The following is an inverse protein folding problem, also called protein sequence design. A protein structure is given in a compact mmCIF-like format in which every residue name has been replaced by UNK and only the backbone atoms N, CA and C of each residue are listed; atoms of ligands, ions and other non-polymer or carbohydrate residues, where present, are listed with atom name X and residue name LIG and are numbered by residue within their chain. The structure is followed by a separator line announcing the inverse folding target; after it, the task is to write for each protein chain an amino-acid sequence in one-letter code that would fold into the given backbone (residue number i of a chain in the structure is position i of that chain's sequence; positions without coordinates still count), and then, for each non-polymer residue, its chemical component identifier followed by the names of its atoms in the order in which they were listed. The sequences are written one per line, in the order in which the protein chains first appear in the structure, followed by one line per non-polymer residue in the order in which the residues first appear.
data_IF_714156237889
#
_entry.id   IF_714156237889
#
_cell.length_a   1.000
_cell.length_b   1.000
_cell.length_c   1.000
_cell.angle_alpha   90.00
_cell.angle_beta   90.00
_cell.angle_gamma   90.00
#
_symmetry.space_group_name_H-M   'P 1'
#
loop_
_entity.id
_entity.type
_entity.pdbx_description
1 polymer ?
#
# COMPACT_ATOMS: atom_id res chain seq x y z
N UNK A 1 -4.86 -76.37 22.43
CA UNK A 1 -4.22 -75.33 22.91
C UNK A 1 -2.74 -74.97 23.11
N UNK A 2 -2.50 -73.96 22.43
CA UNK A 2 -1.38 -73.91 21.92
C UNK A 2 -1.07 -72.22 21.67
N UNK A 3 0.12 -71.82 23.16
CA UNK A 3 0.43 -70.10 23.25
C UNK A 3 1.06 -69.49 22.19
N UNK A 4 0.62 -68.75 21.49
CA UNK A 4 1.69 -67.96 20.56
C UNK A 4 2.18 -66.79 21.59
N UNK A 5 3.47 -66.73 21.20
CA UNK A 5 4.20 -65.42 22.53
C UNK A 5 4.00 -64.41 21.01
N UNK A 6 4.01 -63.35 21.61
CA UNK A 6 4.02 -61.73 21.26
C UNK A 6 4.98 -61.73 21.44
N UNK A 7 5.85 -61.19 20.37
CA UNK A 7 7.19 -60.07 20.24
C UNK A 7 7.39 -58.94 20.67
N UNK A 8 8.32 -58.20 21.12
CA UNK A 8 8.28 -56.60 21.39
C UNK A 8 7.90 -56.23 20.76
N UNK A 9 7.32 -54.82 20.76
CA UNK A 9 6.51 -53.65 20.07
C UNK A 9 7.97 -52.65 19.98
N UNK A 10 8.34 -52.41 18.97
CA UNK A 10 9.10 -51.42 18.24
C UNK A 10 8.69 -50.07 18.54
N UNK A 11 9.51 -49.30 19.68
CA UNK A 11 8.71 -48.05 19.95
C UNK A 11 9.41 -46.72 18.78
N UNK A 12 8.66 -45.67 18.45
CA UNK A 12 9.07 -44.83 17.58
C UNK A 12 9.92 -43.82 18.34
N UNK A 13 11.79 -43.73 17.52
CA UNK A 13 12.64 -42.71 18.11
C UNK A 13 11.95 -41.42 18.29
N UNK A 14 11.72 -40.47 19.06
CA UNK A 14 11.15 -39.57 19.17
C UNK A 14 12.17 -38.74 18.63
N UNK A 15 11.78 -37.44 17.66
CA UNK A 15 12.18 -36.54 16.77
C UNK A 15 12.22 -35.52 17.85
N UNK A 16 13.66 -34.71 17.66
CA UNK A 16 14.63 -34.13 18.42
C UNK A 16 13.42 -32.84 18.57
N UNK A 17 13.96 -31.44 19.28
CA UNK A 17 12.85 -30.68 19.28
C UNK A 17 13.33 -29.57 17.96
N UNK A 18 12.65 -28.86 17.23
CA UNK A 18 13.14 -27.79 16.07
C UNK A 18 14.14 -27.15 16.90
N UNK A 19 15.69 -27.24 16.77
CA UNK A 19 16.20 -25.62 17.23
C UNK A 19 15.26 -24.17 17.04
N UNK A 20 15.62 -23.83 18.33
CA UNK A 20 14.85 -22.71 18.14
C UNK A 20 15.42 -21.44 17.26
N UNK A 21 15.14 -20.69 16.00
CA UNK A 21 15.64 -19.83 14.98
C UNK A 21 15.97 -19.31 15.60
N UNK A 22 17.11 -18.58 15.56
CA UNK A 22 17.82 -17.67 15.79
C UNK A 22 16.78 -16.21 15.78
N UNK A 23 17.01 -15.11 17.03
CA UNK A 23 16.01 -14.25 17.23
C UNK A 23 16.12 -13.19 15.73
N UNK A 24 15.07 -12.87 15.20
CA UNK A 24 15.30 -11.99 14.10
C UNK A 24 15.79 -10.32 14.84
N UNK A 25 17.40 -10.44 14.27
CA UNK A 25 18.23 -9.48 14.19
C UNK A 25 17.02 -7.80 14.12
N UNK A 26 16.66 -7.12 15.29
CA UNK A 26 15.70 -6.09 14.94
C UNK A 26 16.64 -5.17 14.07
N UNK A 27 16.52 -4.65 12.98
CA UNK A 27 17.58 -3.23 12.21
C UNK A 27 17.21 -2.28 13.27
N UNK A 28 18.50 -2.49 13.94
CA UNK A 28 18.28 -1.12 15.57
C UNK A 28 18.88 -0.04 14.39
N UNK A 29 18.52 0.88 15.06
CA UNK A 29 18.50 2.53 14.32
C UNK A 29 20.48 2.52 13.58
N UNK A 30 20.37 3.08 12.36
CA UNK A 30 21.81 3.29 12.32
C UNK A 30 22.56 4.70 13.08
N UNK A 31 21.52 5.69 13.72
CA UNK A 31 21.93 6.70 14.66
C UNK A 31 22.29 6.23 15.92
N UNK A 32 22.00 4.64 16.29
CA UNK A 32 23.08 4.30 17.37
C UNK A 32 24.09 3.79 17.52
N UNK A 33 24.12 3.10 15.73
CA UNK A 33 25.61 2.60 15.96
C UNK A 33 26.67 3.66 15.19
N UNK A 34 26.19 4.80 15.12
CA UNK A 34 27.32 5.79 14.58
C UNK A 34 27.71 6.75 15.86
N UNK A 35 28.85 6.08 16.00
CA UNK A 35 29.10 6.70 17.28
C UNK A 35 29.57 7.93 17.89
N UNK A 36 29.51 8.83 19.50
CA UNK A 36 29.28 9.97 19.77
C UNK A 36 29.81 10.97 19.28
N UNK A 37 31.66 10.60 18.40
CA UNK A 37 32.23 11.77 18.29
C UNK A 37 31.92 12.19 16.64
N UNK A 38 31.35 13.03 16.54
CA UNK A 38 31.12 13.64 14.97
C UNK A 38 31.79 15.24 14.70
N UNK A 39 32.37 15.06 13.56
CA UNK A 39 32.67 15.88 12.68
C UNK A 39 31.49 17.07 12.43
N UNK A 40 31.86 18.42 13.39
CA UNK A 40 30.43 19.25 13.11
C UNK A 40 30.69 20.63 11.75
N UNK A 41 31.44 19.40 11.03
CA UNK A 41 31.47 20.35 9.45
C UNK A 41 31.86 21.61 9.73
N UNK A 42 32.61 22.38 10.42
CA UNK A 42 32.28 23.65 9.89
C UNK A 42 33.39 24.35 9.01
N UNK A 43 34.11 23.72 8.21
CA UNK A 43 34.57 23.88 6.95
C UNK A 43 33.74 23.86 6.03
N UNK A 44 32.60 23.29 5.89
CA UNK A 44 31.49 23.56 4.87
C UNK A 44 31.09 24.78 4.75
N UNK A 45 30.85 25.60 3.87
CA UNK A 45 30.09 26.69 3.58
C UNK A 45 28.59 26.31 3.72
N UNK A 46 28.11 25.56 3.45
CA UNK A 46 27.10 25.28 3.42
C UNK A 46 26.12 25.11 5.46
N UNK A 47 27.56 24.77 5.89
CA UNK A 47 26.63 24.32 7.41
C UNK A 47 27.09 25.41 8.54
N UNK A 48 28.16 26.68 8.18
CA UNK A 48 28.79 27.99 8.79
C UNK A 48 27.38 28.82 8.09
N UNK A 49 27.42 29.07 6.93
CA UNK A 49 26.46 30.12 6.43
C UNK A 49 24.85 29.83 6.24
N UNK A 50 24.81 28.85 5.66
CA UNK A 50 23.59 28.47 6.20
C UNK A 50 22.33 28.32 7.38
N UNK A 51 21.39 29.16 7.67
CA UNK A 51 21.00 29.03 8.85
C UNK A 51 20.31 27.38 9.09
N UNK A 52 20.32 26.70 10.18
CA UNK A 52 19.54 25.40 10.05
C UNK A 52 17.85 25.24 9.65
N UNK A 53 17.18 26.49 10.09
CA UNK A 53 15.64 26.24 8.96
C UNK A 53 15.92 26.36 7.85
N UNK A 54 16.67 27.27 7.05
CA UNK A 54 16.75 27.12 5.67
C UNK A 54 17.33 25.72 5.30
N UNK A 55 18.33 25.08 5.92
CA UNK A 55 18.79 24.09 5.58
C UNK A 55 18.17 22.59 5.68
N UNK A 56 17.08 22.71 6.69
CA UNK A 56 15.85 21.65 6.70
C UNK A 56 14.81 21.90 5.67
N UNK A 57 14.26 23.28 5.30
CA UNK A 57 14.01 23.62 3.74
C UNK A 57 14.30 22.75 2.91
N UNK A 58 16.01 22.80 2.40
CA UNK A 58 16.67 22.35 1.20
C UNK A 58 16.75 20.62 1.46
N UNK A 59 17.00 20.67 2.77
CA UNK A 59 16.58 19.21 2.61
C UNK A 59 15.07 18.05 2.92
N UNK A 60 14.48 18.97 2.82
CA UNK A 60 12.86 18.16 2.95
C UNK A 60 12.58 18.31 1.41
N UNK A 61 12.87 19.25 0.89
CA UNK A 61 12.55 19.59 -1.01
C UNK A 61 13.52 18.17 -1.70
N UNK A 62 14.51 18.08 -1.71
CA UNK A 62 15.93 17.11 -1.96
C UNK A 62 15.14 15.95 -1.80
N UNK A 63 14.06 15.93 -0.62
CA UNK A 63 14.24 14.38 -0.04
C UNK A 63 12.85 13.94 -0.30
N UNK A 64 12.47 15.29 -1.15
CA UNK A 64 10.35 14.79 -1.26
C UNK A 64 10.74 14.57 -2.31
N UNK A 65 9.45 13.40 -2.62
CA UNK A 65 9.55 12.08 -3.61
C UNK A 65 8.40 13.18 -4.48
N UNK A 66 9.11 12.83 -6.15
CA UNK A 66 8.47 12.98 -7.53
C UNK A 66 8.18 12.06 -8.33
N UNK A 67 7.38 12.71 -8.66
CA UNK A 67 7.11 11.75 -10.86
C UNK A 67 8.21 11.66 -11.23
N UNK A 68 9.25 10.60 -11.59
CA UNK A 68 10.23 10.44 -12.03
C UNK A 68 9.81 10.20 -14.29
N UNK A 69 9.86 11.16 -14.37
CA UNK A 69 9.48 11.68 -15.93
C UNK A 69 10.01 10.84 -16.94
N UNK A 70 10.97 10.70 -16.80
CA UNK A 70 11.49 9.63 -17.67
C UNK A 70 11.20 8.06 -17.76
N UNK A 71 10.13 8.05 -16.69
CA UNK A 71 9.78 6.30 -16.69
C UNK A 71 8.05 6.61 -16.76
N UNK A 72 7.60 7.16 -17.54
CA UNK A 72 6.13 6.83 -17.48
C UNK A 72 5.23 5.29 -17.66
N UNK A 73 4.42 5.51 -16.93
CA UNK A 73 3.13 4.19 -17.17
C UNK A 73 2.71 4.59 -18.77
N UNK A 74 2.61 2.96 -19.50
CA UNK A 74 2.05 2.82 -20.26
C UNK A 74 0.68 3.18 -20.07
N UNK A 75 -0.24 4.15 -21.42
CA UNK A 75 -1.68 4.18 -20.37
C UNK A 75 -2.37 3.41 -20.39
N UNK A 76 -2.45 2.42 -20.99
CA UNK A 76 -3.17 0.99 -21.11
C UNK A 76 -3.10 0.51 -20.04
N UNK A 77 -2.46 0.86 -19.34
CA UNK A 77 -2.18 -0.09 -17.77
C UNK A 77 -3.06 -0.07 -16.77
N UNK A 78 -3.41 -1.13 -15.99
CA UNK A 78 -4.14 -1.42 -14.87
C UNK A 78 -3.70 0.13 -13.58
N UNK A 79 -2.62 -0.03 -13.91
CA UNK A 79 -2.33 1.18 -12.75
C UNK A 79 -1.75 2.43 -13.20
N UNK A 80 -2.09 3.06 -14.74
CA UNK A 80 -1.90 4.34 -15.24
C UNK A 80 -3.45 4.89 -14.96
N UNK A 81 -3.44 6.44 -13.96
CA UNK A 81 -4.93 6.65 -13.27
C UNK A 81 -4.29 8.10 -12.93
N UNK A 82 -5.48 9.32 -12.80
CA UNK A 82 -5.09 10.30 -12.61
C UNK A 82 -4.52 10.42 -10.88
N UNK A 83 -2.95 11.37 -11.13
CA UNK A 83 -2.42 11.21 -9.81
C UNK A 83 -1.05 10.23 -9.96
N UNK A 84 -1.28 9.04 -11.26
CA UNK A 84 -0.28 8.51 -10.63
C UNK A 84 -0.12 7.70 -12.42
N UNK A 85 0.76 8.49 -12.96
CA UNK A 85 1.08 8.41 -14.06
C UNK A 85 2.83 8.10 -14.48
N UNK A 86 3.74 8.33 -13.78
CA UNK A 86 4.83 7.72 -13.43
C UNK A 86 5.21 7.14 -12.38
N UNK A 87 6.86 6.54 -12.37
CA UNK A 87 7.09 5.61 -11.48
C UNK A 87 7.28 7.12 -10.53
N UNK A 88 7.30 7.07 -8.97
CA UNK A 88 7.40 7.38 -8.01
C UNK A 88 9.14 7.36 -7.69
N UNK A 89 9.85 8.48 -7.92
CA UNK A 89 11.32 8.96 -6.96
C UNK A 89 11.47 9.37 -5.68
N UNK A 90 12.63 9.16 -4.78
CA UNK A 90 12.80 10.09 -3.92
C UNK A 90 14.40 9.81 -3.67
N UNK A 91 15.15 10.59 -4.07
CA UNK A 91 16.43 10.54 -4.14
C UNK A 91 17.52 11.16 -2.98
N UNK A 92 17.88 9.74 -2.67
CA UNK A 92 18.29 9.40 -0.93
C UNK A 92 20.37 9.41 -1.06
N UNK A 93 20.67 9.61 -2.37
CA UNK A 93 22.07 10.07 -2.26
C UNK A 93 22.65 11.13 -1.40
N UNK A 94 21.68 12.02 -1.27
CA UNK A 94 21.78 13.55 -0.10
C UNK A 94 22.34 12.70 1.36
N UNK A 95 22.11 11.62 1.38
CA UNK A 95 22.24 11.07 2.64
C UNK A 95 23.33 10.01 2.86
N UNK A 96 23.92 9.75 1.61
CA UNK A 96 25.24 9.08 1.61
C UNK A 96 26.51 10.50 1.76
N UNK A 97 25.71 11.68 1.56
CA UNK A 97 27.00 12.81 1.50
C UNK A 97 27.94 12.80 2.70
N UNK A 98 27.70 12.95 3.82
CA UNK A 98 27.85 13.10 5.29
C UNK A 98 26.96 12.86 6.19
N UNK A 99 28.02 12.11 7.74
CA UNK A 99 27.35 11.94 8.63
C UNK A 99 25.93 13.10 9.13
N UNK A 100 26.61 14.44 9.33
CA UNK A 100 25.49 15.13 10.20
C UNK A 100 24.41 15.47 8.64
N UNK A 101 24.34 15.28 7.81
CA UNK A 101 23.37 15.18 6.97
C UNK A 101 22.56 14.21 6.79
N UNK A 102 23.27 13.21 7.33
CA UNK A 102 22.02 11.56 7.73
C UNK A 102 21.78 11.78 9.02
N UNK A 103 22.05 12.42 9.56
CA UNK A 103 21.95 12.18 11.31
C UNK A 103 20.79 13.21 11.34
N UNK A 104 20.77 14.35 10.51
CA UNK A 104 19.80 15.63 10.14
C UNK A 104 18.05 15.37 9.61
N UNK A 105 18.55 14.35 8.51
CA UNK A 105 17.63 13.84 7.65
C UNK A 105 17.16 12.47 7.74
N UNK A 106 18.02 11.59 7.62
CA UNK A 106 17.55 10.17 7.99
C UNK A 106 15.93 9.46 7.23
N UNK A 107 15.28 10.51 8.60
CA UNK A 107 13.94 10.43 8.51
C UNK A 107 12.80 10.82 7.03
N UNK A 108 13.15 11.94 6.53
CA UNK A 108 12.69 12.64 5.71
C UNK A 108 12.26 11.98 4.77
N UNK A 109 12.78 10.80 4.26
CA UNK A 109 12.21 10.18 2.94
C UNK A 109 11.26 9.77 3.51
N UNK A 110 11.01 8.89 4.73
CA UNK A 110 10.23 8.06 5.22
C UNK A 110 9.03 8.97 5.89
N UNK A 111 8.61 10.24 6.70
CA UNK A 111 8.28 10.83 7.16
C UNK A 111 7.16 11.63 6.70
N UNK A 112 7.75 12.33 5.40
CA UNK A 112 7.19 13.02 4.63
C UNK A 112 6.57 12.83 3.44
N UNK A 113 6.96 11.72 2.70
CA UNK A 113 6.35 11.17 1.75
C UNK A 113 4.98 9.81 1.69
N UNK A 114 4.74 9.96 0.80
CA UNK A 114 3.73 9.06 0.69
C UNK A 114 4.43 7.68 0.19
N UNK A 115 4.15 6.72 0.75
CA UNK A 115 4.41 4.96 0.10
C UNK A 115 3.55 4.41 -0.59
N UNK A 116 3.40 4.21 -1.41
CA UNK A 116 2.37 3.60 -2.44
C UNK A 116 2.85 2.13 -2.98
N UNK A 117 1.52 1.55 -2.68
CA UNK A 117 2.03 0.26 -2.79
C UNK A 117 0.91 -0.42 -3.70
N UNK A 118 1.74 -1.06 -5.04
CA UNK A 118 0.40 -1.69 -5.89
C UNK A 118 0.40 -3.14 -5.35
N UNK A 119 -0.90 -3.68 -4.41
CA UNK A 119 -1.05 -4.94 -3.82
C UNK A 119 -1.82 -6.11 -5.28
N UNK A 120 -1.80 -7.28 -4.83
CA UNK A 120 -2.65 -8.48 -5.46
C UNK A 120 -1.94 -9.08 -6.62
N UNK A 121 -2.41 -8.53 -7.78
CA UNK A 121 -1.87 -9.11 -8.99
C UNK A 121 -0.65 -9.15 -9.20
N UNK A 122 0.62 -9.63 -9.99
CA UNK A 122 1.78 -8.92 -10.26
C UNK A 122 1.13 -8.12 -12.27
N UNK A 123 0.38 -8.93 -12.80
CA UNK A 123 -0.14 -8.23 -14.27
C UNK A 123 -0.55 -6.95 -13.84
N UNK A 124 -1.01 -6.39 -12.72
CA UNK A 124 -1.82 -5.36 -12.79
C UNK A 124 -1.09 -4.36 -11.62
N UNK A 125 0.10 -4.47 -11.75
CA UNK A 125 1.12 -3.13 -10.88
C UNK A 125 2.18 -3.12 -11.74
N UNK A 126 3.21 -2.00 -11.46
CA UNK A 126 4.52 -1.63 -12.24
C UNK A 126 5.47 -2.62 -11.13
N UNK A 127 5.91 -2.87 -11.95
CA UNK A 127 7.30 -4.05 -11.94
C UNK A 127 7.05 -4.75 -10.29
N UNK A 128 6.84 -6.19 -10.42
CA UNK A 128 6.95 -6.35 -9.02
C UNK A 128 8.37 -7.31 -8.65
N UNK A 129 8.89 -6.58 -7.68
CA UNK A 129 9.99 -7.52 -7.11
C UNK A 129 9.40 -7.75 -5.65
N UNK A 130 10.36 -8.27 -4.48
CA UNK A 130 9.30 -9.10 -3.29
C UNK A 130 9.80 -7.42 -2.51
N UNK A 131 10.91 -6.46 -3.12
CA UNK A 131 10.90 -5.60 -2.00
C UNK A 131 9.84 -4.63 -2.71
N UNK A 132 9.00 -4.71 -3.60
CA UNK A 132 7.89 -3.88 -3.89
C UNK A 132 6.69 -4.21 -2.84
N UNK A 133 7.01 -5.53 -2.27
CA UNK A 133 5.44 -5.90 -1.31
C UNK A 133 6.04 -5.02 -0.16
N UNK A 134 4.41 -4.60 0.39
CA UNK A 134 4.45 -4.18 1.62
C UNK A 134 5.48 -4.83 2.61
N UNK A 135 5.14 -5.48 3.40
CA UNK A 135 5.76 -6.51 4.50
C UNK A 135 7.21 -6.47 3.89
N UNK A 136 7.81 -6.71 2.82
CA UNK A 136 9.32 -7.04 2.54
C UNK A 136 9.67 -5.00 2.76
N UNK A 137 9.11 -4.58 2.24
CA UNK A 137 9.39 -2.94 2.23
C UNK A 137 10.16 -2.33 3.74
N UNK A 138 8.92 -2.59 4.72
CA UNK A 138 8.41 -2.23 5.84
C UNK A 138 9.37 -2.67 6.93
N UNK A 139 9.79 -4.26 6.60
CA UNK A 139 10.85 -4.96 7.36
C UNK A 139 11.70 -4.30 7.73
N UNK A 140 12.51 -3.17 5.90
CA UNK A 140 13.78 -2.85 6.08
C UNK A 140 14.12 -2.14 6.54
N UNK A 141 12.87 -1.21 7.38
CA UNK A 141 12.97 0.05 7.58
C UNK A 141 13.56 -0.15 9.29
N UNK A 142 14.18 1.13 9.91
CA UNK A 142 14.90 0.98 11.46
C UNK A 142 13.37 1.13 12.21
N UNK A 143 13.66 1.07 13.51
CA UNK A 143 12.57 1.11 14.44
C UNK A 143 12.57 2.35 14.11
N UNK A 144 12.96 3.16 14.15
CA UNK A 144 12.94 4.61 13.64
C UNK A 144 12.26 6.00 12.71
N UNK A 145 12.43 4.72 11.76
CA UNK A 145 12.15 4.89 10.51
C UNK A 145 10.57 4.85 9.94
N UNK A 146 10.30 3.03 10.90
CA UNK A 146 8.84 2.91 11.04
C UNK A 146 8.19 4.01 11.72
N UNK A 147 8.72 4.00 13.06
CA UNK A 147 7.95 5.05 14.11
C UNK A 147 7.45 6.20 12.89
N UNK A 148 8.68 6.61 12.20
CA UNK A 148 8.37 8.34 11.82
C UNK A 148 7.48 7.88 9.59
N UNK A 149 7.50 6.79 10.21
CA UNK A 149 6.17 6.45 8.37
C UNK A 149 4.64 7.45 9.00
N UNK A 150 4.79 8.07 8.03
CA UNK A 150 3.12 8.95 8.30
C UNK A 150 2.37 8.55 7.42
N UNK A 151 2.46 8.38 6.13
CA UNK A 151 1.32 8.13 5.14
C UNK A 151 1.72 6.91 4.23
N UNK A 152 0.76 5.86 4.12
CA UNK A 152 0.47 4.35 3.27
C UNK A 152 -0.58 4.34 2.60
N UNK A 153 -0.52 4.29 1.29
CA UNK A 153 -1.15 4.19 0.08
C UNK A 153 -1.43 3.17 -0.54
N UNK A 154 -2.21 2.46 -0.37
CA UNK A 154 -2.76 0.72 -1.09
C UNK A 154 -3.53 0.91 -2.29
N UNK A 155 -2.77 0.54 -3.31
CA UNK A 155 -4.00 0.03 -4.20
C UNK A 155 -3.88 -1.48 -4.42
N UNK A 156 -5.15 -2.06 -4.10
CA UNK A 156 -5.45 -3.57 -3.67
C UNK A 156 -7.31 -3.71 -3.78
N UNK A 157 -7.24 -4.90 -4.16
CA UNK A 157 -8.04 -5.88 -4.64
C UNK A 157 -8.57 -6.63 -3.13
N UNK A 158 -9.76 -6.62 -2.56
CA UNK A 158 -10.51 -7.11 -1.27
C UNK A 158 -9.65 -8.63 -1.03
N UNK A 159 -9.48 -9.21 -1.82
CA UNK A 159 -8.19 -10.43 -1.37
C UNK A 159 -7.58 -10.27 -0.66
N UNK A 160 -6.61 -9.14 -0.76
CA UNK A 160 -5.54 -8.71 -0.23
C UNK A 160 -5.43 -7.90 1.17
N UNK A 161 -6.63 -7.04 1.19
CA UNK A 161 -6.81 -6.62 1.81
C UNK A 161 -7.54 -7.80 3.49
N UNK A 162 -8.31 -8.51 3.11
CA UNK A 162 -8.56 -9.46 3.79
C UNK A 162 -7.57 -10.53 4.59
N UNK A 163 -6.40 -10.91 3.41
CA UNK A 163 -5.90 -12.06 3.66
C UNK A 163 -3.71 -11.55 4.21
N UNK A 164 -3.41 -10.62 3.61
CA UNK A 164 -2.69 -9.84 3.65
C UNK A 164 -2.27 -8.54 4.70
N UNK A 165 -3.21 -7.27 4.54
CA UNK A 165 -3.41 -6.35 5.44
C UNK A 165 -3.35 -6.36 6.55
N UNK A 166 -3.94 -7.73 7.43
CA UNK A 166 -3.82 -8.24 8.59
C UNK A 166 -2.16 -8.62 8.98
N UNK A 167 -1.44 -8.58 8.04
CA UNK A 167 -0.08 -9.36 8.35
C UNK A 167 0.69 -7.55 8.28
N UNK A 168 0.17 -6.79 7.70
CA UNK A 168 1.29 -5.31 7.43
C UNK A 168 0.69 -5.11 8.97
N UNK A 169 -0.19 -4.66 9.11
CA UNK A 169 -0.54 -3.97 10.49
C UNK A 169 0.23 -4.42 11.55
N UNK A 170 0.38 -5.57 11.78
CA UNK A 170 1.41 -6.37 13.31
C UNK A 170 2.91 -6.51 12.92
N UNK A 171 3.36 -5.35 11.59
CA UNK A 171 4.39 -5.51 12.11
C UNK A 171 4.95 -4.03 13.32
N UNK A 172 5.72 -4.74 14.03
CA UNK A 172 6.34 -4.13 14.99
C UNK A 172 6.87 -2.36 14.61
N UNK A 173 6.59 -1.55 15.69
CA UNK A 173 7.33 -0.47 15.30
C UNK A 173 6.38 0.53 14.36
N UNK A 174 5.36 -0.04 13.61
CA UNK A 174 4.53 0.60 12.82
C UNK A 174 3.83 2.13 12.82
N UNK A 175 3.62 3.02 13.06
CA UNK A 175 3.15 4.13 13.54
C UNK A 175 2.26 5.29 12.51
N UNK A 176 1.77 4.33 11.25
CA UNK A 176 1.29 5.36 10.06
C UNK A 176 0.19 6.20 10.69
N UNK A 177 0.41 7.51 10.32
CA UNK A 177 -0.87 8.79 10.46
C UNK A 177 -2.19 8.54 9.80
N UNK A 178 -1.51 8.16 8.47
CA UNK A 178 -2.30 8.05 7.20
C UNK A 178 -2.62 7.22 6.60
N UNK A 179 -3.60 6.01 6.33
CA UNK A 179 -3.74 5.15 5.00
C UNK A 179 -4.46 5.53 4.54
N UNK A 180 -4.53 5.19 3.45
CA UNK A 180 -5.18 5.50 2.01
C UNK A 180 -5.13 3.75 1.21
N UNK A 181 -6.78 3.72 1.11
CA UNK A 181 -6.40 2.16 0.43
C UNK A 181 -7.34 2.70 -1.16
N UNK A 182 -6.91 2.60 -2.11
CA UNK A 182 -7.96 2.48 -3.61
C UNK A 182 -8.54 1.25 -4.00
N UNK A 183 -9.64 0.59 -4.02
CA UNK A 183 -9.96 -0.17 -4.96
C UNK A 183 -10.26 0.48 -6.36
N UNK A 184 -9.66 0.04 -7.11
CA UNK A 184 -9.60 0.58 -8.73
C UNK A 184 -10.86 -0.89 -9.54
N UNK A 185 -11.44 -0.02 -10.60
CA UNK A 185 -12.39 -0.49 -11.24
C UNK A 185 -11.76 -2.54 -11.43
N UNK A 186 -10.68 -2.55 -11.49
CA UNK A 186 -10.09 -3.55 -11.75
C UNK A 186 -9.71 -4.48 -10.98
N UNK A 187 -9.62 -3.93 -9.26
CA UNK A 187 -9.82 -4.57 -8.05
C UNK A 187 -10.96 -5.34 -7.42
N UNK A 188 -11.79 -5.18 -8.08
CA UNK A 188 -13.26 -5.73 -7.77
C UNK A 188 -12.93 -7.26 -8.44
N UNK A 189 -13.67 -8.11 -7.71
CA UNK A 189 -14.08 -9.61 -7.81
C UNK A 189 -14.48 -9.54 -9.12
N UNK A 190 -13.90 -10.53 -10.15
CA UNK A 190 -15.29 -10.82 -11.52
C UNK A 190 -15.54 -9.56 -11.84
N UNK A 191 -14.41 -8.10 -12.11
CA UNK A 191 -14.71 -7.20 -12.05
C UNK A 191 -15.13 -7.15 -14.17
N UNK A 192 -14.91 -7.87 -14.50
CA UNK A 192 -14.21 -8.29 -16.43
C UNK A 192 -15.71 -9.00 -16.73
N UNK A 193 -16.33 -9.31 -15.63
CA UNK A 193 -17.66 -10.52 -16.10
C UNK A 193 -19.02 -9.60 -15.75
N UNK A 194 -19.08 -8.47 -15.40
CA UNK A 194 -19.92 -7.57 -14.68
C UNK A 194 -20.41 -7.85 -13.29
N UNK A 195 -20.05 -9.04 -12.60
CA UNK A 195 -20.02 -9.07 -11.42
C UNK A 195 -20.67 -8.29 -10.13
N UNK A 196 -21.86 -8.05 -9.57
CA UNK A 196 -22.20 -6.92 -8.60
C UNK A 196 -20.88 -6.80 -7.76
N UNK A 197 -20.83 -5.83 -7.29
CA UNK A 197 -19.62 -5.57 -6.58
C UNK A 197 -20.09 -5.35 -4.71
N UNK A 198 -19.13 -5.86 -4.43
CA UNK A 198 -19.14 -6.12 -3.04
C UNK A 198 -18.02 -5.92 -2.39
N UNK A 199 -18.50 -5.36 -1.11
CA UNK A 199 -17.23 -4.71 -0.29
C UNK A 199 -17.53 -5.32 1.40
N UNK A 200 -16.63 -5.89 2.44
CA UNK A 200 -16.34 -6.30 3.35
C UNK A 200 -15.72 -5.25 4.27
N UNK A 201 -15.94 -5.43 5.79
CA UNK A 201 -15.30 -4.44 6.68
C UNK A 201 -14.05 -5.33 7.37
N UNK A 202 -14.15 -6.45 6.89
CA UNK A 202 -13.35 -7.41 7.87
C UNK A 202 -11.93 -7.16 8.50
N UNK A 203 -11.41 -6.82 7.02
CA UNK A 203 -10.15 -6.19 6.81
C UNK A 203 -9.98 -5.43 8.07
N UNK A 204 -10.61 -4.42 8.04
CA UNK A 204 -10.70 -2.84 9.25
C UNK A 204 -10.21 -3.41 10.48
N UNK A 205 -10.65 -5.02 11.00
CA UNK A 205 -10.15 -5.02 12.47
C UNK A 205 -8.66 -5.38 13.19
N UNK A 206 -8.06 -5.54 11.51
CA UNK A 206 -6.79 -4.88 11.91
C UNK A 206 -6.19 -3.53 11.75
N UNK A 207 -6.71 -2.61 11.76
CA UNK A 207 -6.32 -1.38 12.37
C UNK A 207 -6.25 -1.03 13.44
N UNK A 208 -6.46 -1.87 14.34
CA UNK A 208 -6.25 -2.07 15.75
C UNK A 208 -4.57 -2.15 16.20
N UNK A 209 -3.93 -2.67 15.42
CA UNK A 209 -2.49 -2.85 15.72
C UNK A 209 -1.97 -0.95 15.07
N UNK A 210 -2.26 -0.43 14.82
CA UNK A 210 -1.61 0.45 14.26
C UNK A 210 -2.14 1.99 15.11
N UNK A 211 -0.93 2.37 16.22
CA UNK A 211 -1.06 3.08 17.27
C UNK A 211 -1.39 4.44 17.07
N UNK A 212 -0.70 5.12 15.64
CA UNK A 212 -0.57 6.21 15.02
C UNK A 212 -1.65 6.55 14.23
N UNK A 213 -2.66 5.58 14.26
CA UNK A 213 -3.43 6.12 12.74
C UNK A 213 -4.73 7.21 13.19
N UNK A 214 -4.58 7.99 12.60
CA UNK A 214 -5.17 9.16 12.58
C UNK A 214 -6.49 9.53 11.75
N UNK A 215 -6.12 8.93 10.40
CA UNK A 215 -7.40 8.52 9.15
C UNK A 215 -7.04 7.73 8.37
N UNK A 216 -8.12 7.30 7.73
CA UNK A 216 -8.31 6.49 6.69
C UNK A 216 -9.09 6.96 5.97
N UNK A 217 -8.79 6.73 4.40
CA UNK A 217 -9.56 7.17 3.67
C UNK A 217 -9.59 5.98 2.36
N UNK A 218 -11.00 5.86 2.33
CA UNK A 218 -11.06 4.55 0.99
C UNK A 218 -11.49 5.00 -0.38
N UNK A 219 -10.61 5.23 -1.38
CA UNK A 219 -11.33 5.26 -3.02
C UNK A 219 -11.82 4.48 -3.68
N UNK A 220 -13.11 4.44 -3.96
CA UNK A 220 -13.80 3.37 -4.49
C UNK A 220 -14.45 3.61 -6.17
N UNK A 221 -13.47 2.28 -6.78
CA UNK A 221 -13.09 3.17 -8.61
C UNK A 221 -14.07 2.20 -9.22
N UNK A 222 -15.14 2.63 -10.31
CA UNK A 222 -15.96 1.86 -10.80
C UNK A 222 -15.86 2.91 -11.98
N UNK A 223 -16.89 2.25 -13.00
CA UNK A 223 -17.62 2.61 -14.22
C UNK A 223 -18.61 3.19 -13.85
N UNK A 224 -19.17 4.50 -14.65
CA UNK A 224 -20.19 4.86 -14.44
C UNK A 224 -21.50 4.42 -14.56
N UNK A 225 -21.71 3.18 -15.09
CA UNK A 225 -22.56 2.57 -15.18
C UNK A 225 -22.81 1.84 -13.39
N UNK A 226 -21.99 1.65 -13.32
CA UNK A 226 -22.10 0.91 -11.94
C UNK A 226 -22.44 1.77 -10.48
N UNK A 227 -22.54 3.16 -10.42
CA UNK A 227 -22.32 4.36 -10.11
C UNK A 227 -23.41 4.04 -8.45
N UNK A 228 -24.60 3.72 -8.92
CA UNK A 228 -25.83 3.28 -7.98
C UNK A 228 -24.89 2.15 -7.12
N UNK A 229 -24.13 1.34 -7.75
CA UNK A 229 -23.68 0.14 -6.35
C UNK A 229 -22.36 0.50 -5.80
N UNK A 230 -21.66 1.27 -6.29
CA UNK A 230 -20.73 1.91 -5.46
C UNK A 230 -20.90 3.05 -5.01
N UNK A 231 -22.02 3.72 -4.78
CA UNK A 231 -22.94 4.90 -4.20
C UNK A 231 -23.76 4.24 -2.96
N UNK A 232 -24.40 3.37 -3.25
CA UNK A 232 -24.79 2.13 -1.73
C UNK A 232 -23.87 1.28 -1.29
N UNK A 233 -22.99 1.07 -1.51
CA UNK A 233 -21.96 0.61 -0.81
C UNK A 233 -21.19 1.87 -0.01
N UNK A 234 -20.87 2.68 -0.08
CA UNK A 234 -20.29 4.27 0.32
C UNK A 234 -20.82 4.31 1.55
N UNK A 235 -22.15 4.22 1.41
CA UNK A 235 -23.42 4.63 2.25
C UNK A 235 -23.69 3.61 3.65
N UNK A 236 -23.34 2.56 2.83
CA UNK A 236 -23.57 1.44 4.06
C UNK A 236 -22.34 1.20 4.93
N UNK A 237 -21.16 1.98 4.33
CA UNK A 237 -19.62 1.91 4.46
C UNK A 237 -19.65 3.27 5.85
N UNK A 238 -20.66 4.31 5.68
CA UNK A 238 -20.81 5.15 6.63
C UNK A 238 -21.08 4.56 8.02
N UNK A 239 -21.74 3.65 7.99
CA UNK A 239 -22.12 3.05 9.66
C UNK A 239 -20.75 2.54 9.81
N UNK A 240 -19.69 1.98 9.23
CA UNK A 240 -18.22 1.41 9.28
C UNK A 240 -17.77 2.79 10.80
N UNK A 241 -17.37 1.56 11.66
CA UNK A 241 -16.24 2.34 12.15
C UNK A 241 -15.54 1.15 13.17
N UNK A 242 -14.16 1.45 13.01
CA UNK A 242 -12.97 0.74 13.63
C UNK A 242 -12.32 0.87 14.60
N UNK A 243 -12.39 -0.03 15.67
CA UNK A 243 -11.36 0.21 16.75
C UNK A 243 -10.02 0.69 16.63
N UNK A 244 -9.30 1.30 16.96
CA UNK A 244 -8.09 1.48 17.12
C UNK A 244 -7.31 1.65 18.44
N UNK A 245 -5.82 1.57 18.39
CA UNK A 245 -5.49 1.87 19.77
C UNK A 245 -6.03 2.48 20.77
N UNK A 246 -5.24 2.97 21.81
CA UNK A 246 -5.70 3.76 23.41
C UNK A 246 -6.99 3.80 22.66
N UNK A 247 -7.88 3.29 23.00
CA UNK A 247 -9.43 3.59 23.43
C UNK A 247 -9.81 5.02 22.07
N UNK A 248 -9.33 4.45 21.02
CA UNK A 248 -9.90 5.67 19.89
C UNK A 248 -11.26 4.64 19.25
N UNK A 249 -11.62 5.00 18.24
CA UNK A 249 -12.25 4.78 16.92
C UNK A 249 -12.26 5.46 15.82
N UNK A 250 -12.04 4.46 14.82
CA UNK A 250 -12.20 5.60 13.42
C UNK A 250 -13.59 5.77 12.99
N UNK A 251 -14.00 7.03 12.64
CA UNK A 251 -15.67 7.06 12.37
C UNK A 251 -15.73 8.11 10.78
N UNK A 252 -16.61 7.76 10.50
CA UNK A 252 -16.94 8.64 9.01
C UNK A 252 -17.82 9.50 9.60
N UNK A 253 -18.18 9.85 10.67
CA UNK A 253 -18.93 10.66 11.11
C UNK A 253 -18.49 12.05 11.53
N UNK A 254 -19.43 13.32 10.51
CA UNK A 254 -18.73 13.92 10.04
C UNK A 254 -17.89 14.50 9.02
N UNK A 255 -17.55 13.33 8.33
CA UNK A 255 -16.73 13.70 6.87
C UNK A 255 -17.76 13.71 5.80
N UNK A 256 -17.51 14.29 4.66
CA UNK A 256 -18.34 13.85 3.50
C UNK A 256 -17.97 13.05 2.76
N UNK A 257 -18.82 12.39 2.07
CA UNK A 257 -18.78 11.45 0.93
C UNK A 257 -18.19 12.76 -0.67
N UNK A 258 -16.80 12.14 -0.97
CA UNK A 258 -16.41 12.88 -2.14
C UNK A 258 -16.45 12.26 -3.45
N UNK A 259 -17.51 12.32 -4.57
CA UNK A 259 -17.46 11.64 -5.77
C UNK A 259 -16.62 12.92 -6.74
N UNK A 260 -15.99 11.80 -7.79
CA UNK A 260 -15.26 12.64 -8.87
C UNK A 260 -15.21 11.70 -9.77
N UNK A 261 -15.26 12.53 -10.77
CA UNK A 261 -15.33 11.83 -12.27
C UNK A 261 -13.93 12.17 -12.71
N UNK A 262 -13.41 10.77 -14.17
CA UNK A 262 -12.32 10.94 -14.54
C UNK A 262 -12.26 10.08 -16.42
N UNK A 263 -12.24 10.64 -17.57
CA UNK A 263 -11.63 9.17 -18.52
C UNK A 263 -10.91 8.38 -18.52
N UNK A 264 -10.86 7.46 -18.04
CA UNK A 264 -9.98 6.31 -17.76
C UNK A 264 -10.36 5.53 -19.19
N UNK A 265 -9.19 4.55 -19.17
CA UNK A 265 -9.22 3.17 -20.26
C UNK A 265 -10.58 2.34 -20.62
N UNK A 266 -10.40 2.36 -22.02
CA UNK A 266 -11.16 1.04 -22.34
C UNK A 266 -10.45 0.03 -22.17
N UNK A 267 -9.57 -0.29 -22.77
CA UNK A 267 -8.69 -1.24 -22.89
C UNK A 267 -7.47 -1.81 -22.04
N UNK A 268 -6.99 -3.19 -21.37
CA UNK A 268 -6.66 -2.87 -20.57
C UNK A 268 -5.66 -4.59 -21.33
N UNK A 269 -3.80 -4.50 -21.26
CA UNK A 269 -3.31 -5.78 -21.56
C UNK A 269 -3.43 -7.08 -21.04
N UNK A 270 -3.93 -8.19 -21.11
CA UNK A 270 -3.74 -9.29 -20.05
C UNK A 270 -2.49 -10.26 -20.71
N UNK A 271 -1.38 -9.46 -19.89
CA UNK A 271 -0.19 -10.75 -19.85
C UNK A 271 -0.32 -12.04 -19.41
N UNK A 272 -1.47 -12.46 -18.91
CA UNK A 272 -1.73 -13.63 -18.64
C UNK A 272 -2.60 -14.62 -19.56
N UNK A 273 -3.29 -13.90 -20.59
CA UNK A 273 -4.06 -14.45 -21.49
C UNK A 273 -2.98 -14.26 -23.16
N UNK A 274 -2.38 -12.98 -22.80
CA UNK A 274 -1.07 -12.73 -23.87
C UNK A 274 -2.18 -12.20 -25.35
N UNK A 275 -3.56 -11.18 -24.60
CA UNK A 275 -3.73 -10.40 -25.67
C UNK A 275 -4.27 -9.18 -24.46
N UNK A 276 -5.32 -7.83 -25.29
CA UNK A 276 -5.80 -7.38 -24.66
C UNK A 276 -7.63 -7.78 -24.70
N UNK A 277 -7.65 -6.97 -23.26
CA UNK A 277 -9.16 -6.68 -23.35
C UNK A 277 -9.74 -6.18 -23.20
N UNK A 278 -11.33 -5.38 -24.27
CA UNK A 278 -11.91 -4.39 -24.58
C UNK A 278 -13.23 -4.15 -23.78
N UNK A 279 -13.40 -2.91 -23.82
CA UNK A 279 -14.83 -2.68 -23.47
C UNK A 279 -15.51 -2.21 -24.71
N UNK A 280 -16.62 -3.55 -24.83
CA UNK A 280 -17.97 -3.75 -25.95
C UNK A 280 -19.48 -2.61 -25.02
N UNK A 281 -19.17 -1.28 -26.00
CA UNK A 281 -20.70 -0.85 -25.52
C UNK A 281 -21.83 -1.52 -25.95
N UNK A 282 -21.65 -2.17 -26.73
CA UNK A 282 -22.81 -2.50 -27.75
C UNK A 282 -22.98 -4.14 -26.52
N UNK A 283 -22.29 -4.57 -25.80
CA UNK A 283 -22.34 -5.71 -24.77
C UNK A 283 -22.46 -5.47 -23.35
N UNK A 284 -22.56 -4.07 -23.07
CA UNK A 284 -22.26 -3.49 -21.89
C UNK A 284 -21.34 -4.17 -21.26
N UNK A 285 -19.89 -4.74 -21.45
CA UNK A 285 -19.34 -5.27 -20.75
C UNK A 285 -17.71 -5.33 -21.43
N UNK A 286 -16.77 -6.11 -20.76
CA UNK A 286 -15.44 -6.52 -21.38
C UNK A 286 -15.46 -7.65 -22.07
N UNK A 287 -14.90 -7.49 -23.32
CA UNK A 287 -14.45 -8.80 -24.17
C UNK A 287 -13.06 -9.17 -24.69
N UNK A 288 -13.12 -10.08 -24.80
CA UNK A 288 -11.55 -10.98 -25.17
C UNK A 288 -11.59 -10.71 -26.64
N UNK A 289 -10.60 -9.24 -26.95
CA UNK A 289 -10.56 -8.75 -28.32
C UNK A 289 -10.11 -9.77 -29.61
N UNK A 290 -9.33 -11.27 -29.15
CA UNK A 290 -9.41 -12.27 -29.78
C UNK A 290 -10.51 -12.80 -30.00
N UNK A 291 -11.17 -13.13 -29.00
CA UNK A 291 -12.94 -14.12 -29.41
C UNK A 291 -13.76 -13.51 -30.16
N UNK A 292 -14.16 -12.09 -30.32
CA UNK A 292 -14.39 -11.12 -30.95
C UNK A 292 -13.88 -10.94 -32.62
N UNK A 293 -15.13 -10.94 -33.47
CA UNK A 293 -14.77 -11.10 -34.86
C UNK A 293 -14.76 -9.91 -35.61
N UNK A 294 -15.13 -8.82 -34.33
CA UNK A 294 -15.26 -7.30 -34.70
C UNK A 294 -14.93 -6.76 -33.48
N UNK A 295 -13.39 -6.84 -33.25
CA UNK A 295 -12.95 -5.72 -31.08
C UNK A 295 -13.61 -4.43 -31.43
N UNK A 296 -14.25 -3.98 -30.23
CA UNK A 296 -14.49 -2.89 -30.25
C UNK A 296 -13.57 -1.62 -30.24
N UNK A 297 -14.03 -0.49 -31.00
CA UNK A 297 -12.27 0.72 -30.77
C UNK A 297 -12.46 0.81 -29.81
N UNK A 298 -11.16 1.01 -29.19
CA UNK A 298 -11.20 1.64 -27.83
C UNK A 298 -11.22 3.29 -27.74
N UNK A 299 -12.24 3.69 -26.88
CA UNK A 299 -12.64 4.59 -26.66
C UNK A 299 -12.05 4.95 -24.48
N UNK A 300 -12.55 6.01 -24.62
CA UNK A 300 -12.55 6.52 -22.98
C UNK A 300 -13.76 6.22 -22.07
N UNK A 301 -13.70 6.15 -21.25
CA UNK A 301 -15.21 5.19 -20.39
C UNK A 301 -14.61 6.19 -19.21
N UNK A 302 -16.44 6.86 -18.72
CA UNK A 302 -16.26 7.59 -17.57
C UNK A 302 -16.20 6.26 -16.25
N UNK A 303 -15.07 6.96 -15.45
CA UNK A 303 -14.99 6.38 -14.17
C UNK A 303 -15.44 7.27 -13.37
N UNK A 304 -16.09 6.76 -11.98
CA UNK A 304 -16.56 7.56 -10.90
C UNK A 304 -15.73 7.19 -10.10
N UNK A 305 -15.00 7.89 -8.77
CA UNK A 305 -14.61 7.71 -7.84
C UNK A 305 -15.01 8.23 -6.86
N UNK A 306 -15.53 7.38 -5.64
CA UNK A 306 -16.21 7.45 -4.18
C UNK A 306 -14.90 7.61 -3.01
N UNK A 307 -14.59 8.75 -2.50
CA UNK A 307 -13.67 9.06 -1.27
C UNK A 307 -14.65 8.70 -0.12
N UNK A 308 -14.31 8.07 0.82
CA UNK A 308 -15.01 7.64 2.38
C UNK A 308 -13.57 8.44 3.35
N UNK A 309 -14.08 8.83 3.78
CA UNK A 309 -12.81 9.50 5.04
C UNK A 309 -13.38 9.38 6.65
N UNK A 310 -12.56 8.49 6.74
CA UNK A 310 -12.69 8.04 8.58
C UNK A 310 -11.82 8.66 9.33
N UNK A 311 -11.97 9.46 10.52
CA UNK A 311 -11.22 10.25 11.25
C UNK A 311 -11.35 9.68 13.06
N UNK A 312 -10.33 9.59 13.67
CA UNK A 312 -9.93 9.38 14.76
C UNK A 312 -10.30 10.02 16.04
N UNK A 313 -11.15 9.60 16.38
CA UNK A 313 -12.19 10.07 17.72
C UNK A 313 -11.77 9.33 18.73
N UNK A 314 -12.11 9.65 20.59
CA UNK A 314 -11.56 9.05 21.73
C UNK A 314 -13.35 8.45 21.57
N UNK A 315 -12.76 7.28 22.37
CA UNK A 315 -14.25 6.74 22.64
C UNK A 315 -14.28 7.41 24.38
N UNK A 316 -15.80 8.02 24.14
CA UNK A 316 -16.41 8.52 25.43
C UNK A 316 -16.71 7.14 26.14
#
# INVERSE_FOLDING_TARGET
MTKRRLGPKNRPKGSAPPNPRPPIRTTHSLIATLGTVRDPQNSCVFFVTVPTEIRSIIFSLALYGYDDKSRPYPSNTYYARPGYRFRRRIDTALLATCRRIYVETHDLPISQNEHIFWCGSQWRCPTRTFRDQPAGYLRRLTEEQKAALAQVHFFTPLIWLDNVLPKVCKLPGMRPKHIQITFRHTDWQHWDENAPLVMTSNWGDSLKFLYGLRTLEVELEALERDEAQVENIAEGMLQWSFPIAESRILTADGNPIVSERYLGQSEFPSRMLGYSICYSTANNGWVDVRLTRKPPRPSKLTYVVITIRWTAKKLE
#
